data_IF_795239084118
#
_entry.id   IF_795239084118
#
_cell.length_a   1.000
_cell.length_b   1.000
_cell.length_c   1.000
_cell.angle_alpha   90.00
_cell.angle_beta   90.00
_cell.angle_gamma   90.00
#
_symmetry.space_group_name_H-M   'P 1'
#
loop_
_entity.id
_entity.type
_entity.pdbx_description
1 polymer ?
#
# COMPACT_ATOMS: atom_id res chain seq x y z
N UNK A 1 -5.00 -4.35 -26.03
CA UNK A 1 -6.36 -4.37 -25.42
C UNK A 1 -6.46 -3.65 -23.46
N UNK A 2 -6.33 -2.71 -23.19
CA UNK A 2 -6.06 -2.11 -21.61
C UNK A 2 -6.95 -3.03 -20.55
N UNK A 3 -6.48 -3.77 -19.39
CA UNK A 3 -7.36 -3.98 -18.78
C UNK A 3 -8.05 -3.15 -17.44
N UNK A 4 -9.35 -3.48 -16.93
CA UNK A 4 -10.42 -2.90 -16.19
C UNK A 4 -10.23 -3.47 -14.93
N UNK A 5 -9.59 -4.96 -14.98
CA UNK A 5 -9.54 -5.27 -13.70
C UNK A 5 -8.42 -6.58 -13.44
N UNK A 6 -8.01 -7.00 -12.26
CA UNK A 6 -6.76 -7.45 -12.50
C UNK A 6 -7.24 -9.12 -13.30
N UNK A 7 -6.54 -9.98 -14.32
CA UNK A 7 -6.68 -11.08 -14.55
C UNK A 7 -7.14 -12.26 -13.47
N UNK A 8 -7.92 -13.01 -13.74
CA UNK A 8 -8.30 -14.52 -13.57
C UNK A 8 -7.22 -15.58 -13.80
N UNK A 9 -7.37 -16.47 -13.12
CA UNK A 9 -5.90 -17.53 -14.04
C UNK A 9 -4.85 -17.35 -13.88
N UNK A 10 -4.29 -16.47 -13.28
CA UNK A 10 -2.71 -16.04 -13.04
C UNK A 10 -2.23 -17.68 -12.19
N UNK A 11 -1.39 -18.30 -12.63
CA UNK A 11 -0.46 -19.72 -12.29
C UNK A 11 -0.28 -19.46 -10.91
N UNK A 12 -0.26 -19.82 -9.95
CA UNK A 12 0.27 -19.90 -8.70
C UNK A 12 1.37 -20.08 -8.21
N UNK A 13 2.14 -20.57 -9.03
CA UNK A 13 3.70 -20.01 -9.65
C UNK A 13 4.59 -18.73 -10.18
N UNK A 14 3.62 -17.95 -10.45
CA UNK A 14 4.03 -16.59 -10.85
C UNK A 14 4.67 -15.94 -9.59
N UNK A 15 6.34 -15.51 -9.64
CA UNK A 15 6.70 -14.77 -9.04
C UNK A 15 6.70 -12.98 -9.33
N UNK A 16 6.75 -12.94 -11.11
CA UNK A 16 6.65 -11.44 -11.39
C UNK A 16 5.25 -11.26 -12.01
N UNK A 17 4.42 -10.08 -11.29
CA UNK A 17 3.25 -9.98 -11.50
C UNK A 17 3.53 -8.40 -12.14
N UNK A 18 3.20 -8.47 -13.92
CA UNK A 18 3.45 -6.61 -14.07
C UNK A 18 1.62 -6.47 -14.69
N UNK A 19 1.06 -5.40 -14.19
CA UNK A 19 0.20 -4.54 -14.57
C UNK A 19 -0.35 -3.27 -14.72
N UNK A 20 1.25 -2.96 -15.41
CA UNK A 20 1.60 -1.65 -15.69
C UNK A 20 0.45 -1.26 -17.35
N UNK A 21 0.49 0.18 -17.33
CA UNK A 21 -0.40 0.68 -18.70
C UNK A 21 -1.56 0.22 -18.70
N UNK A 22 -2.66 -0.14 -17.81
CA UNK A 22 -3.44 -0.49 -17.85
C UNK A 22 -4.73 0.35 -17.41
N UNK A 23 -6.32 0.18 -16.97
CA UNK A 23 -6.79 1.17 -16.57
C UNK A 23 -7.75 0.58 -15.40
N UNK A 24 -6.95 0.12 -14.43
CA UNK A 24 -8.09 -0.29 -13.29
C UNK A 24 -7.72 0.68 -12.25
N UNK A 25 -9.31 0.64 -12.09
CA UNK A 25 -10.09 1.96 -11.13
C UNK A 25 -10.28 1.11 -10.05
N UNK A 26 -10.29 -0.41 -9.60
CA UNK A 26 -10.49 -0.91 -8.58
C UNK A 26 -9.97 -2.21 -8.86
N UNK A 27 -8.92 -2.94 -7.60
CA UNK A 27 -8.58 -4.05 -7.18
C UNK A 27 -9.62 -5.29 -6.35
N UNK A 28 -9.98 -6.29 -6.60
CA UNK A 28 -10.94 -6.89 -6.04
C UNK A 28 -9.75 -7.82 -4.60
N UNK A 29 -10.50 -7.93 -3.54
CA UNK A 29 -9.86 -8.25 -2.28
C UNK A 29 -9.38 -9.55 -2.42
N UNK A 30 -9.73 -10.20 -3.26
CA UNK A 30 -9.25 -11.52 -3.78
C UNK A 30 -7.85 -12.23 -5.08
N UNK A 31 -7.93 -10.89 -5.42
CA UNK A 31 -6.90 -10.56 -6.63
C UNK A 31 -5.56 -11.60 -6.67
N UNK A 32 -5.25 -11.34 -5.52
CA UNK A 32 -3.97 -11.96 -5.18
C UNK A 32 -3.69 -13.24 -4.04
N UNK A 33 -4.92 -13.83 -3.78
CA UNK A 33 -4.93 -14.94 -2.85
C UNK A 33 -4.04 -16.33 -3.39
N UNK A 34 -4.45 -16.20 -4.60
CA UNK A 34 -3.78 -17.96 -5.45
C UNK A 34 -2.20 -17.22 -5.57
N UNK A 35 -1.52 -16.28 -5.15
CA UNK A 35 -0.18 -15.53 -6.01
C UNK A 35 0.93 -15.82 -4.90
N UNK A 36 0.77 -16.93 -3.77
CA UNK A 36 1.91 -17.11 -2.87
C UNK A 36 3.43 -16.60 -2.94
N UNK A 37 3.88 -17.15 -4.42
CA UNK A 37 5.34 -16.92 -4.48
C UNK A 37 5.71 -15.51 -5.54
N UNK A 38 4.82 -14.38 -5.31
CA UNK A 38 4.95 -12.99 -5.97
C UNK A 38 5.90 -12.81 -5.45
N UNK A 39 7.25 -12.06 -5.54
CA UNK A 39 8.54 -11.47 -5.56
C UNK A 39 8.52 -10.58 -5.63
N UNK A 40 7.57 -9.44 -7.04
CA UNK A 40 7.51 -8.68 -7.72
C UNK A 40 6.07 -8.17 -8.34
N UNK A 41 5.75 -7.05 -7.62
CA UNK A 41 4.29 -6.42 -8.22
C UNK A 41 4.18 -5.46 -8.77
N UNK A 42 3.84 -5.07 -9.60
CA UNK A 42 3.53 -3.55 -10.40
C UNK A 42 1.89 -3.62 -10.96
N UNK A 43 1.33 -2.29 -10.40
CA UNK A 43 0.64 -1.79 -11.04
C UNK A 43 0.55 0.22 -11.25
N UNK A 44 1.30 0.25 -12.19
CA UNK A 44 1.65 1.56 -12.19
C UNK A 44 0.98 2.28 -13.58
N UNK A 45 1.22 3.50 -13.97
CA UNK A 45 1.37 4.29 -15.00
C UNK A 45 -0.61 3.81 -15.95
N UNK A 46 -1.20 4.93 -16.13
CA UNK A 46 -2.35 4.91 -16.20
C UNK A 46 -3.42 3.99 -15.40
N UNK A 47 -2.84 3.69 -14.70
CA UNK A 47 -4.29 2.71 -13.68
C UNK A 47 -4.85 4.39 -12.98
N UNK A 48 -5.76 3.59 -12.10
CA UNK A 48 -6.66 5.02 -11.16
C UNK A 48 -7.49 4.61 -10.58
N UNK A 49 -6.09 3.87 -9.85
CA UNK A 49 -6.97 3.22 -8.21
C UNK A 49 -6.72 4.41 -7.06
N UNK A 50 -8.44 4.33 -6.91
CA UNK A 50 -8.54 5.29 -5.74
C UNK A 50 -8.25 4.87 -4.43
N UNK A 51 -8.38 3.78 -4.15
CA UNK A 51 -8.35 2.91 -3.62
C UNK A 51 -7.95 1.39 -2.94
N UNK A 52 -7.40 0.93 -1.83
CA UNK A 52 -6.83 -0.41 -1.55
C UNK A 52 -7.84 -1.11 -0.62
N UNK A 53 -8.38 -2.45 -1.08
CA UNK A 53 -9.11 -3.63 -0.69
C UNK A 53 -8.02 -3.79 0.98
N UNK A 54 -8.97 -3.59 1.31
CA UNK A 54 -8.31 -4.29 3.48
C UNK A 54 -7.46 -5.68 3.25
N UNK A 55 -6.31 -5.46 3.58
CA UNK A 55 -5.76 -7.10 2.92
C UNK A 55 -5.11 -7.73 1.77
N UNK A 56 -5.34 -7.40 1.01
CA UNK A 56 -4.95 -7.07 -0.36
C UNK A 56 -4.15 -7.98 -0.48
N UNK A 57 -3.09 -7.69 0.06
CA UNK A 57 -1.53 -8.12 0.07
C UNK A 57 -1.16 -9.24 0.83
N UNK A 58 -2.13 -9.54 2.02
CA UNK A 58 -1.86 -10.22 3.26
C UNK A 58 -1.30 -11.80 2.91
N UNK A 59 -1.52 -12.20 1.65
CA UNK A 59 -0.46 -13.78 1.02
C UNK A 59 1.22 -13.15 0.80
N UNK A 60 1.17 -12.37 0.31
CA UNK A 60 2.19 -12.05 -0.55
C UNK A 60 3.58 -11.72 0.69
N UNK A 61 3.94 -13.00 1.32
CA UNK A 61 4.75 -12.74 2.29
C UNK A 61 6.51 -13.03 1.94
N UNK A 62 6.41 -13.65 0.62
CA UNK A 62 7.49 -13.18 -0.45
C UNK A 62 8.23 -12.25 -0.98
N UNK A 63 7.09 -10.86 -0.95
CA UNK A 63 7.40 -9.86 -2.17
C UNK A 63 8.45 -8.88 -1.52
N UNK A 64 9.14 -8.24 -2.52
CA UNK A 64 10.32 -7.82 -2.33
C UNK A 64 10.06 -6.95 -2.71
N UNK A 65 8.88 -6.24 -4.12
CA UNK A 65 9.44 -4.96 -4.29
C UNK A 65 7.15 -4.96 -4.86
N UNK A 66 6.89 -3.86 -4.10
CA UNK A 66 5.73 -3.12 -4.77
C UNK A 66 5.91 -2.03 -5.21
N UNK A 67 5.16 -1.72 -6.21
CA UNK A 67 4.96 -0.47 -7.42
C UNK A 67 3.93 0.06 -7.38
N UNK A 68 3.37 1.06 -6.86
CA UNK A 68 2.17 1.45 -7.20
C UNK A 68 1.60 2.96 -7.40
N UNK A 69 3.11 3.49 -7.99
CA UNK A 69 2.87 4.75 -8.19
C UNK A 69 2.20 5.50 -9.84
N UNK A 70 2.09 6.26 -9.55
CA UNK A 70 1.09 6.97 -10.48
C UNK A 70 -0.43 6.41 -10.74
N UNK A 71 -0.79 6.06 -9.71
CA UNK A 71 -2.21 6.11 -9.44
C UNK A 71 -3.01 7.51 -8.60
N UNK A 72 -4.48 6.94 -8.34
CA UNK A 72 -5.08 8.01 -7.72
C UNK A 72 -5.26 7.98 -6.20
N UNK A 73 -4.54 7.19 -5.37
CA UNK A 73 -4.44 7.02 -4.10
C UNK A 73 -4.89 7.77 -3.09
N UNK A 74 -5.45 8.12 -2.54
CA UNK A 74 -6.25 9.16 -1.47
C UNK A 74 -5.87 9.17 0.23
N UNK A 75 -5.63 7.80 0.34
CA UNK A 75 -5.88 6.95 1.59
C UNK A 75 -5.27 5.73 1.31
N UNK A 76 -4.26 5.06 2.12
CA UNK A 76 -4.09 3.37 2.42
C UNK A 76 -5.12 2.86 3.37
N UNK A 77 -5.44 1.96 3.13
CA UNK A 77 -6.13 0.90 4.65
C UNK A 77 -5.18 1.01 5.79
N UNK A 78 -5.17 0.53 7.28
CA UNK A 78 -4.78 0.35 8.21
C UNK A 78 -3.96 -1.19 7.55
N UNK A 79 -3.04 -1.27 7.78
CA UNK A 79 -2.08 -2.57 8.11
C UNK A 79 -1.80 -3.05 6.78
N UNK A 80 -1.99 -2.37 5.41
CA UNK A 80 -2.03 -2.81 4.35
C UNK A 80 -0.53 -3.39 4.26
N UNK A 81 0.17 -3.63 4.31
CA UNK A 81 1.76 -3.79 4.35
C UNK A 81 1.85 -4.94 5.11
N UNK A 82 1.37 -4.86 6.12
CA UNK A 82 1.97 -5.84 7.69
C UNK A 82 2.76 -7.39 7.20
N UNK A 83 2.05 -8.03 6.48
CA UNK A 83 2.57 -8.51 5.52
C UNK A 83 3.77 -9.36 4.92
N UNK A 84 4.01 -7.58 4.56
CA UNK A 84 4.92 -7.82 3.75
C UNK A 84 6.50 -7.43 4.30
N UNK A 85 6.91 -8.51 5.35
CA UNK A 85 7.99 -8.14 5.95
C UNK A 85 9.39 -8.43 5.08
N UNK A 86 9.10 -8.90 4.20
CA UNK A 86 10.39 -9.45 2.80
C UNK A 86 10.46 -8.08 1.72
N UNK A 87 9.97 -6.93 2.05
CA UNK A 87 10.12 -5.70 0.80
C UNK A 87 10.87 -5.22 1.46
N UNK A 88 11.38 -4.66 0.38
CA UNK A 88 12.40 -4.16 -0.19
C UNK A 88 12.59 -2.77 -0.68
N UNK A 89 11.80 -2.50 -1.88
CA UNK A 89 10.95 -1.60 -2.06
C UNK A 89 9.32 -1.24 -1.65
N UNK A 90 9.03 -0.12 -1.41
CA UNK A 90 7.58 0.39 -1.79
C UNK A 90 8.10 1.85 -2.32
N UNK A 91 7.38 1.84 -3.51
CA UNK A 91 6.76 2.65 -4.30
C UNK A 91 5.28 3.46 -4.36
N UNK A 92 4.86 4.76 -3.71
CA UNK A 92 3.78 5.14 -3.31
C UNK A 92 4.04 6.55 -4.28
N UNK A 93 5.05 7.22 -4.30
CA UNK A 93 5.02 8.32 -5.31
C UNK A 93 4.13 8.64 -6.57
N UNK A 94 3.36 9.75 -6.69
CA UNK A 94 2.60 10.00 -7.80
C UNK A 94 1.32 10.00 -7.63
N UNK A 95 0.93 9.91 -6.48
CA UNK A 95 -0.53 9.68 -5.84
C UNK A 95 -1.22 11.04 -5.53
N UNK A 96 -2.27 10.48 -4.61
CA UNK A 96 -2.90 11.67 -4.05
C UNK A 96 -2.96 11.45 -2.20
N UNK A 97 -1.94 10.56 -1.86
CA UNK A 97 -2.06 10.82 -0.51
C UNK A 97 -1.77 11.98 0.57
N UNK A 98 -3.35 12.03 1.22
CA UNK A 98 -2.91 13.26 2.14
C UNK A 98 -2.59 12.93 3.59
N UNK A 99 -2.67 11.61 4.09
CA UNK A 99 -1.71 10.88 4.88
C UNK A 99 -1.55 9.43 5.07
N UNK A 100 -0.45 9.11 5.35
CA UNK A 100 -0.43 7.39 6.31
C UNK A 100 -1.14 7.46 7.24
N UNK A 101 -1.87 6.07 7.39
CA UNK A 101 -2.02 5.63 8.61
C UNK A 101 -1.22 5.52 9.88
N UNK A 102 -1.15 5.44 10.96
CA UNK A 102 -0.18 5.12 12.27
C UNK A 102 -0.09 3.68 11.90
N UNK A 103 1.56 3.76 12.00
CA UNK A 103 2.03 2.52 12.14
C UNK A 103 2.19 1.37 10.79
N UNK A 104 1.05 2.35 9.23
CA UNK A 104 1.20 1.59 8.29
C UNK A 104 2.73 0.60 7.57
N UNK A 105 4.02 1.34 8.12
CA UNK A 105 5.19 1.26 8.07
C UNK A 105 5.62 -0.10 8.91
N UNK A 106 5.34 -0.34 9.76
CA UNK A 106 5.62 -0.74 11.06
C UNK A 106 6.37 -2.16 10.92
N UNK A 107 5.94 -2.86 10.09
CA UNK A 107 6.69 -4.16 9.47
C UNK A 107 7.22 -4.52 8.48
N UNK A 108 8.18 -3.18 7.80
CA UNK A 108 8.95 -3.23 6.68
C UNK A 108 10.50 -2.79 7.49
N UNK A 109 10.53 -4.07 8.23
CA UNK A 109 11.77 -3.97 8.33
C UNK A 109 13.09 -4.41 7.57
N UNK A 110 12.46 -5.23 6.74
CA UNK A 110 13.67 -4.98 5.37
C UNK A 110 13.60 -3.97 4.28
N UNK A 111 12.80 -2.91 4.30
CA UNK A 111 12.62 -2.01 3.74
C UNK A 111 14.09 -1.06 3.33
N UNK A 112 14.42 -1.15 1.84
CA UNK A 112 15.56 -0.33 1.68
C UNK A 112 14.82 0.84 1.04
N UNK A 113 14.12 1.09 0.13
CA UNK A 113 13.91 2.20 -0.57
C UNK A 113 12.08 2.27 -0.55
N UNK A 114 11.84 3.29 0.24
CA UNK A 114 10.55 4.21 0.18
C UNK A 114 10.36 5.45 -0.35
N UNK A 115 9.31 5.35 -1.62
CA UNK A 115 8.96 6.38 -2.83
C UNK A 115 7.51 6.91 -2.36
N UNK A 116 7.80 8.48 -1.71
CA UNK A 116 6.69 8.91 -1.26
C UNK A 116 6.19 10.46 -1.67
N UNK A 117 7.35 10.98 -2.72
CA UNK A 117 7.15 12.06 -3.38
C UNK A 117 5.92 12.47 -4.45
N UNK A 118 5.47 12.91 -4.69
CA UNK A 118 4.61 14.00 -5.75
C UNK A 118 3.11 13.44 -4.82
N UNK A 119 2.66 14.00 -3.71
CA UNK A 119 1.65 13.37 -3.02
C UNK A 119 0.85 14.46 -2.40
N UNK A 120 -0.03 14.44 -1.30
CA UNK A 120 -0.23 15.60 -0.39
C UNK A 120 -0.19 15.40 0.77
N UNK A 121 0.65 15.11 1.19
CA UNK A 121 1.23 14.98 2.66
C UNK A 121 1.32 16.42 3.57
N UNK A 122 1.01 16.23 4.39
CA UNK A 122 0.77 17.75 4.87
C UNK A 122 1.90 17.50 6.38
N UNK A 123 1.87 16.14 6.74
CA UNK A 123 2.76 15.75 8.26
C UNK A 123 2.72 13.85 7.92
N UNK A 124 3.62 13.14 8.41
CA UNK A 124 3.17 11.47 9.06
C UNK A 124 2.99 11.09 10.66
N UNK A 125 2.51 10.82 10.80
CA UNK A 125 2.65 10.16 12.17
C UNK A 125 3.96 10.16 13.31
N UNK A 126 3.77 10.43 14.55
CA UNK A 126 5.02 10.05 15.43
C UNK A 126 5.41 8.85 15.36
N UNK A 127 7.36 8.46 14.74
CA UNK A 127 6.99 7.12 14.53
C UNK A 127 7.21 6.60 13.38
N UNK A 128 6.30 7.11 12.33
CA UNK A 128 5.96 6.42 11.28
C UNK A 128 7.29 5.97 10.31
N UNK A 129 8.62 6.50 10.47
CA UNK A 129 9.77 5.69 10.07
C UNK A 129 10.50 4.95 10.73
N UNK A 130 10.90 4.53 12.22
CA UNK A 130 11.04 4.48 13.49
C UNK A 130 11.40 2.53 13.19
N UNK A 131 10.79 2.07 12.78
CA UNK A 131 10.93 1.01 12.15
C UNK A 131 11.80 0.26 11.09
N UNK A 132 11.90 1.28 10.55
CA UNK A 132 12.50 0.89 8.85
C UNK A 132 13.68 0.87 9.11
N UNK A 133 14.43 0.46 9.69
CA UNK A 133 15.95 0.07 10.54
C UNK A 133 16.85 -0.66 8.84
N UNK A 134 16.69 -0.58 7.82
CA UNK A 134 17.48 -0.81 6.47
C UNK A 134 17.46 0.17 5.47
N UNK A 135 16.79 1.34 5.80
CA UNK A 135 15.85 2.09 4.85
C UNK A 135 17.05 2.86 4.68
N UNK A 136 17.74 2.66 2.70
CA UNK A 136 18.46 3.67 2.39
C UNK A 136 18.56 4.95 1.69
N UNK A 137 17.22 5.06 1.03
CA UNK A 137 16.89 5.73 0.18
C UNK A 137 15.01 6.21 0.59
N UNK A 138 15.24 7.60 0.50
CA UNK A 138 13.39 8.39 0.63
C UNK A 138 13.05 9.18 0.00
N UNK A 139 12.06 9.68 -1.38
CA UNK A 139 12.13 10.32 -1.19
C UNK A 139 10.68 10.98 -0.79
N UNK A 140 10.93 12.67 -0.57
CA UNK A 140 9.56 13.36 0.42
C UNK A 140 9.32 14.68 -0.28
N UNK A 141 9.84 15.07 -1.42
CA UNK A 141 9.66 15.69 -2.48
C UNK A 141 8.49 16.08 -3.10
N UNK A 142 7.90 17.27 -3.28
CA UNK A 142 6.58 17.50 -3.44
C UNK A 142 5.14 16.78 -2.96
N UNK A 143 5.80 17.50 -1.55
CA UNK A 143 4.48 17.94 -0.66
C UNK A 143 3.81 18.73 0.15
N UNK A 144 3.04 19.06 0.08
CA UNK A 144 2.44 19.96 1.22
C UNK A 144 3.17 19.75 2.14
N UNK A 145 3.79 19.97 3.01
CA UNK A 145 4.44 19.64 4.42
C UNK A 145 3.86 21.30 4.76
N UNK A 146 3.47 20.83 6.26
CA UNK A 146 2.67 21.96 6.61
C UNK A 146 3.35 22.20 8.23
N UNK A 147 4.64 23.14 8.02
CA UNK A 147 5.64 23.56 9.14
C UNK A 147 5.45 24.05 10.09
N UNK A 148 4.15 24.37 9.97
CA UNK A 148 3.17 25.71 11.20
C UNK A 148 2.86 24.98 12.39
N UNK A 149 2.90 24.04 12.71
CA UNK A 149 1.83 23.18 13.49
C UNK A 149 3.00 21.91 13.61
N UNK A 150 2.23 21.59 15.28
CA UNK A 150 3.03 20.50 16.08
C UNK A 150 3.86 18.98 15.17
N UNK A 151 2.53 18.69 14.45
CA UNK A 151 2.97 17.41 13.67
C UNK A 151 4.11 17.32 13.06
N UNK A 152 4.43 18.36 12.27
CA UNK A 152 5.74 18.33 11.77
C UNK A 152 7.06 17.98 12.32
N UNK A 153 6.93 17.94 13.78
CA UNK A 153 8.34 17.89 14.29
C UNK A 153 8.77 16.37 14.66
N UNK A 154 8.17 15.50 14.15
CA UNK A 154 8.42 14.25 14.05
C UNK A 154 9.28 13.99 12.55
N UNK A 155 8.88 14.49 11.71
CA UNK A 155 9.64 14.72 10.57
C UNK A 155 10.89 15.17 10.78
N UNK A 156 10.47 16.55 10.48
CA UNK A 156 11.96 17.62 10.99
C UNK A 156 13.09 16.96 11.51
N UNK A 157 12.57 16.31 12.87
CA UNK A 157 13.71 15.77 13.81
C UNK A 157 14.32 14.54 13.59
N UNK A 158 13.32 13.46 12.68
CA UNK A 158 14.32 12.58 12.15
C UNK A 158 14.56 12.67 10.22
N UNK A 159 14.18 13.45 9.85
CA UNK A 159 15.21 14.06 8.46
C UNK A 159 16.68 14.59 9.63
N UNK A 160 16.63 15.43 10.10
CA UNK A 160 17.73 16.44 10.87
C UNK A 160 19.01 15.50 11.29
N UNK A 161 18.28 14.24 11.67
CA UNK A 161 18.95 13.33 12.73
C UNK A 161 19.51 11.92 11.32
N UNK A 162 19.01 11.82 10.17
CA UNK A 162 19.50 10.62 9.38
C UNK A 162 19.81 11.04 7.69
N UNK A 163 19.78 12.70 7.58
CA UNK A 163 20.13 13.22 6.07
C UNK A 163 21.38 12.75 5.88
N UNK A 164 22.32 12.23 6.84
CA UNK A 164 23.50 11.79 6.30
C UNK A 164 23.18 10.29 5.81
N UNK A 165 22.71 9.23 6.31
CA UNK A 165 22.19 7.99 6.65
C UNK A 165 21.65 7.51 5.09
N UNK A 166 20.36 8.51 5.02
CA UNK A 166 19.59 8.11 3.70
C UNK A 166 19.07 9.38 3.11
N UNK A 167 19.33 8.45 1.86
CA UNK A 167 19.34 9.18 0.78
C UNK A 167 18.11 10.54 0.19
N UNK A 168 17.64 11.41 -0.18
CA UNK A 168 16.48 11.77 -0.55
C UNK A 168 16.04 12.48 0.33
N UNK A 169 16.10 12.36 1.95
CA UNK A 169 15.01 12.99 2.64
C UNK A 169 15.36 14.23 2.81
N UNK A 170 16.59 15.09 2.69
CA UNK A 170 16.53 16.31 2.68
C UNK A 170 15.88 17.44 1.50
N UNK A 171 14.80 16.35 0.68
CA UNK A 171 14.24 17.53 -0.43
C UNK A 171 12.66 17.42 0.05
N UNK A 172 12.90 17.57 1.58
CA UNK A 172 11.06 17.75 2.12
C UNK A 172 11.53 19.38 2.50
N UNK A 173 10.26 20.46 1.67
CA UNK A 173 10.53 21.36 1.91
C UNK A 173 8.59 21.68 2.51
N UNK A 174 9.11 23.04 3.52
CA UNK A 174 7.42 23.46 4.04
C UNK A 174 6.62 24.31 3.05
N UNK A 175 5.75 23.76 2.76
CA UNK A 175 5.18 24.01 2.05
C UNK A 175 4.43 25.70 1.47
N UNK A 176 4.66 26.33 0.38
CA UNK A 176 4.68 27.42 0.41
C UNK A 176 5.85 28.45 0.71
N UNK A 177 6.83 28.06 0.65
CA UNK A 177 8.25 28.34 1.37
C UNK A 177 9.37 27.36 0.37
N UNK A 178 10.45 27.22 0.18
CA UNK A 178 12.02 27.18 0.44
C UNK A 178 12.74 26.44 1.67
N UNK A 179 11.98 26.58 2.85
CA UNK A 179 12.30 26.44 4.06
C UNK A 179 12.24 24.76 4.05
N UNK A 180 13.85 24.12 3.92
CA UNK A 180 13.28 22.90 4.17
C UNK A 180 12.49 22.47 5.70
N UNK A 181 11.91 21.42 5.53
CA UNK A 181 11.42 20.73 6.94
C UNK A 181 12.93 20.20 7.93
N UNK A 182 14.04 19.76 7.63
CA UNK A 182 14.60 19.68 8.82
C UNK A 182 15.61 21.50 9.62
N UNK A 183 15.20 22.31 8.81
CA UNK A 183 15.26 23.63 9.70
C UNK A 183 14.28 24.24 10.23
N UNK A 184 13.27 23.74 10.15
CA UNK A 184 11.71 24.21 10.75
C UNK A 184 12.36 24.49 11.82
N UNK A 185 12.20 25.21 13.18
CA UNK A 185 12.81 25.92 14.53
C UNK A 185 11.05 25.42 14.86
N UNK A 186 11.75 24.56 16.06
CA UNK A 186 10.48 23.43 16.38
C UNK A 186 9.97 24.67 17.81
N UNK A 187 10.44 25.08 18.65
CA UNK A 187 10.14 25.23 19.45
C UNK A 187 8.78 26.76 19.80
N UNK A 188 8.73 27.19 18.77
CA UNK A 188 7.35 28.58 18.20
C UNK A 188 6.45 27.68 18.30
N UNK A 189 6.28 26.68 17.17
CA UNK A 189 5.30 25.51 16.85
C UNK A 189 4.64 24.23 17.70
N UNK A 190 5.44 23.68 18.73
CA UNK A 190 5.81 22.62 19.76
C UNK A 190 4.28 22.67 20.32
N UNK A 191 3.21 23.93 20.44
CA UNK A 191 2.13 23.29 21.29
C UNK A 191 1.01 23.55 19.73
N UNK A 192 1.43 24.13 18.71
CA UNK A 192 0.24 24.63 17.65
C UNK A 192 -0.25 23.76 17.37
N UNK A 193 -1.16 22.92 17.55
CA UNK A 193 -2.23 22.72 16.95
C UNK A 193 -2.33 22.08 15.33
N UNK A 194 -2.27 21.26 14.62
CA UNK A 194 -2.41 21.09 13.27
C UNK A 194 -4.09 20.66 13.02
N UNK A 195 -4.83 21.53 11.71
CA UNK A 195 -5.73 21.75 11.15
C UNK A 195 -6.17 20.80 9.92
N UNK A 196 -5.31 19.34 10.15
CA UNK A 196 -5.29 18.54 8.76
C UNK A 196 -6.88 17.92 8.80
N UNK A 197 -7.56 17.82 7.74
CA UNK A 197 -8.79 16.42 7.39
C UNK A 197 -7.95 15.56 6.66
N UNK A 198 -7.93 14.46 7.38
CA UNK A 198 -7.76 13.51 6.74
C UNK A 198 -8.84 12.63 6.51
N UNK A 199 -9.25 12.44 5.07
CA UNK A 199 -9.80 11.29 4.10
C UNK A 199 -10.32 10.51 5.21
N UNK A 200 -11.37 9.74 5.60
CA UNK A 200 -10.99 8.02 6.67
C UNK A 200 -11.04 7.59 5.33
N UNK A 201 -10.16 6.46 5.15
CA UNK A 201 -10.68 5.59 4.28
C UNK A 201 -11.35 4.91 3.99
N UNK A 202 -12.14 5.33 3.13
CA UNK A 202 -13.45 4.52 2.43
C UNK A 202 -13.40 2.75 2.68
N UNK A 203 -13.24 2.02 3.13
CA UNK A 203 -13.42 0.42 3.29
C UNK A 203 -14.57 -0.03 2.74
N UNK A 204 -13.85 0.01 1.27
CA UNK A 204 -14.84 -1.04 0.33
C UNK A 204 -15.09 -2.22 1.37
N UNK A 205 -15.69 -3.10 1.67
CA UNK A 205 -15.64 -3.91 2.11
C UNK A 205 -16.61 -5.04 0.72
N UNK A 206 -15.70 -5.70 0.32
CA UNK A 206 -16.01 -6.51 -0.64
C UNK A 206 -17.81 -6.52 -0.74
N UNK A 207 -18.47 -6.01 -2.18
CA UNK A 207 -19.61 -6.27 -2.25
C UNK A 207 -20.04 -7.93 -1.79
N UNK A 208 -21.06 -8.11 -1.07
CA UNK A 208 -21.46 -9.59 -1.11
C UNK A 208 -21.53 -10.01 -2.52
N UNK A 209 -21.04 -11.04 -3.21
CA UNK A 209 -21.71 -11.20 -4.78
C UNK A 209 -23.16 -11.89 -4.51
N UNK A 210 -24.14 -11.52 -5.16
CA UNK A 210 -25.32 -12.50 -4.80
C UNK A 210 -25.03 -13.93 -5.26
N UNK A 211 -25.10 -14.66 -3.99
CA UNK A 211 -24.98 -16.02 -4.52
C UNK A 211 -26.19 -16.33 -5.18
N UNK A 212 -25.92 -16.85 -6.80
CA UNK A 212 -26.57 -17.17 -7.76
C UNK A 212 -26.79 -19.01 -6.92
N UNK A 213 -28.45 -18.87 -7.04
CA UNK A 213 -29.10 -20.37 -6.14
C UNK A 213 -28.20 -20.96 -7.15
N UNK A 214 -27.10 -22.42 -6.59
CA UNK A 214 -27.39 -23.07 -7.33
C UNK A 214 -28.21 -24.23 -7.19
N UNK A 215 -28.93 -23.79 -8.64
CA UNK A 215 -30.21 -25.12 -8.57
C UNK A 215 -29.36 -26.49 -8.32
N UNK A 216 -29.55 -26.89 -7.63
CA UNK A 216 -29.30 -28.92 -7.35
C UNK A 216 -30.35 -29.27 -7.50
N UNK A 217 -30.91 -29.68 -9.12
CA UNK A 217 -31.58 -31.05 -9.34
C UNK A 217 -31.80 -31.75 -8.21
N UNK A 218 -32.67 -32.28 -7.62
CA UNK A 218 -32.76 -33.29 -6.88
C UNK A 218 -32.98 -34.54 -7.78
N UNK A 219 -31.74 -35.05 -7.32
CA UNK A 219 -31.61 -36.65 -7.51
C UNK A 219 -32.64 -37.27 -6.18
N UNK A 220 -33.81 -37.60 -6.90
CA UNK A 220 -34.46 -38.73 -6.86
C UNK A 220 -34.00 -40.22 -7.01
N UNK A 221 -33.82 -41.10 -6.07
CA UNK A 221 -33.61 -42.59 -6.18
C UNK A 221 -34.54 -43.49 -6.11
N UNK A 222 -34.70 -43.99 -7.61
CA UNK A 222 -35.49 -45.15 -7.26
C UNK A 222 -34.60 -45.92 -8.78
N UNK A 223 -34.04 -47.53 -8.07
CA UNK A 223 -34.03 -48.55 -9.25
C UNK A 223 -32.09 -48.47 -9.52
N UNK A 224 -31.33 -49.39 -8.77
CA UNK A 224 -30.97 -50.71 -8.84
C UNK A 224 -29.90 -50.84 -10.14
N UNK A 225 -27.65 -50.99 -9.94
CA UNK A 225 -27.64 -51.99 -10.23
C UNK A 225 -26.37 -51.77 -10.38
N UNK A 226 -25.67 -52.48 -9.48
CA UNK A 226 -24.09 -52.48 -9.77
C UNK A 226 -22.87 -52.03 -9.97
N UNK A 227 -21.91 -52.13 -8.99
CA UNK A 227 -20.87 -51.95 -9.05
C UNK A 227 -19.94 -51.89 -8.02
N UNK A 228 -19.18 -53.16 -7.72
CA UNK A 228 -18.17 -52.64 -6.24
C UNK A 228 -16.74 -52.72 -7.15
N UNK A 229 -15.85 -51.32 -6.68
CA UNK A 229 -14.55 -51.83 -6.65
C UNK A 229 -13.98 -51.17 -5.00
N UNK A 230 -13.44 -52.05 -4.74
CA UNK A 230 -12.62 -51.36 -3.17
C UNK A 230 -11.54 -50.56 -3.14
N UNK A 231 -11.24 -49.61 -2.29
CA UNK A 231 -9.67 -49.08 -2.68
C UNK A 231 -8.35 -50.23 -1.75
N UNK A 232 -7.89 -50.34 -2.07
CA UNK A 232 -6.54 -50.61 -1.92
C UNK A 232 -6.20 -51.14 -0.44
N UNK A 233 -5.17 -52.25 -0.77
CA UNK A 233 -3.48 -51.89 0.19
C UNK A 233 -2.50 -52.09 -0.93
#
# INVERSE_FOLDING_TARGET
>A
KKLATVPTGIPASTERLELDYNQLASIDAKAFRGLPHLTFLSITNNNQLQTLPVGVFDQMKNLHDLRLQDNQLKSLPPRVFDSLTKLTWLSLDANQLQSVPDGVFDKLGSLERLDLENNKLQSVPHGAFDNLTKLETTTLSNNPWDCACSDIIYLRTFIAKNTDKISGMESAQCNGTSTAVKDVKTEPIKNVPCKHVYPTPKITASSPTPATPIFIPELNSTTNLNAIHEHRT
#
